data_IF_517076741659
#
_entry.id   IF_517076741659
#
_cell.length_a   1.000
_cell.length_b   1.000
_cell.length_c   1.000
_cell.angle_alpha   90.00
_cell.angle_beta   90.00
_cell.angle_gamma   90.00
#
_symmetry.space_group_name_H-M   'P 1'
#
loop_
_entity.id
_entity.type
_entity.pdbx_description
1 polymer ?
#
# COMPACT_ATOMS: atom_id res chain seq x y z
N UNK A 1 35.18 18.44 -42.72
CA UNK A 1 33.99 18.55 -41.27
C UNK A 1 33.14 19.49 -41.59
N UNK A 2 31.43 19.11 -41.45
CA UNK A 2 30.55 20.00 -42.05
C UNK A 2 29.84 19.83 -40.97
N UNK A 3 29.24 21.06 -41.23
CA UNK A 3 28.11 21.97 -40.31
C UNK A 3 27.33 21.17 -39.33
N UNK A 4 27.06 19.71 -39.88
CA UNK A 4 26.49 19.61 -38.64
C UNK A 4 27.73 18.51 -37.25
N UNK A 5 28.52 18.63 -37.39
CA UNK A 5 29.79 18.26 -36.71
C UNK A 5 29.55 19.33 -35.27
N UNK A 6 29.60 20.26 -35.79
CA UNK A 6 29.98 21.77 -35.03
C UNK A 6 28.17 21.88 -33.90
N UNK A 7 27.03 21.15 -34.46
CA UNK A 7 26.19 21.70 -33.56
C UNK A 7 25.86 20.76 -32.64
N UNK A 8 26.38 19.32 -32.61
CA UNK A 8 26.34 18.51 -31.53
C UNK A 8 27.08 18.33 -30.66
N UNK A 9 28.72 19.02 -30.48
CA UNK A 9 29.54 19.35 -29.60
C UNK A 9 29.05 20.67 -29.06
N UNK A 10 27.86 21.38 -29.44
CA UNK A 10 27.57 22.91 -28.62
C UNK A 10 26.61 22.25 -27.90
N UNK A 11 26.13 21.09 -28.15
CA UNK A 11 24.75 20.98 -27.23
C UNK A 11 24.61 20.08 -25.84
N UNK A 12 26.23 19.17 -26.05
CA UNK A 12 26.89 18.66 -25.34
C UNK A 12 27.21 19.67 -24.05
N UNK A 13 27.83 20.39 -24.23
CA UNK A 13 28.38 21.52 -23.43
C UNK A 13 27.35 22.02 -22.45
N UNK A 14 26.26 22.58 -23.41
CA UNK A 14 25.03 23.17 -22.28
C UNK A 14 24.56 22.17 -21.55
N UNK A 15 24.17 20.69 -21.76
CA UNK A 15 23.72 20.02 -20.81
C UNK A 15 24.93 19.55 -19.81
N UNK A 16 25.92 19.70 -20.01
CA UNK A 16 27.02 19.53 -19.01
C UNK A 16 27.18 20.65 -18.03
N UNK A 17 26.62 21.75 -18.54
CA UNK A 17 26.89 22.96 -17.70
C UNK A 17 25.28 22.99 -16.81
N UNK A 18 24.23 22.22 -17.35
CA UNK A 18 23.11 22.17 -16.37
C UNK A 18 23.26 21.45 -15.30
N UNK A 19 24.57 20.09 -15.78
CA UNK A 19 24.35 19.34 -14.36
C UNK A 19 25.27 19.89 -14.09
N UNK A 20 26.27 20.71 -13.97
CA UNK A 20 27.29 21.09 -12.58
C UNK A 20 26.85 22.04 -11.96
N UNK A 21 25.53 23.34 -12.58
CA UNK A 21 25.00 23.98 -11.99
C UNK A 21 24.10 23.49 -11.24
N UNK A 22 23.01 22.06 -11.41
CA UNK A 22 22.37 21.51 -10.50
C UNK A 22 23.07 20.58 -9.20
N UNK A 23 24.30 20.59 -9.64
CA UNK A 23 24.90 19.77 -8.21
C UNK A 23 25.79 20.64 -7.17
N UNK A 24 25.54 22.20 -7.67
CA UNK A 24 25.90 22.94 -6.38
C UNK A 24 25.04 23.41 -5.48
N UNK A 25 23.56 23.36 -5.61
CA UNK A 25 22.26 23.67 -4.96
C UNK A 25 22.11 22.27 -3.92
N UNK A 26 22.70 21.31 -3.77
CA UNK A 26 22.29 20.25 -2.79
C UNK A 26 22.63 20.78 -1.39
N UNK A 27 22.20 21.61 -0.72
CA UNK A 27 22.18 21.68 0.79
C UNK A 27 21.91 20.45 1.08
N UNK A 28 22.53 19.87 2.31
CA UNK A 28 22.11 19.05 3.33
C UNK A 28 21.69 18.81 3.23
N UNK A 29 20.01 18.15 3.03
CA UNK A 29 18.77 18.21 3.52
C UNK A 29 19.15 16.84 4.32
N UNK A 30 19.26 17.19 5.96
CA UNK A 30 20.10 15.94 6.92
C UNK A 30 18.97 14.74 6.98
N UNK A 31 18.90 14.08 6.17
CA UNK A 31 18.77 12.68 5.99
C UNK A 31 17.88 11.95 6.91
N UNK A 32 17.09 12.35 7.31
CA UNK A 32 16.17 11.62 8.34
C UNK A 32 16.75 10.56 9.13
N UNK A 33 17.24 10.44 10.34
CA UNK A 33 18.19 9.22 10.89
C UNK A 33 17.28 8.36 11.62
N UNK A 34 16.88 6.94 11.09
CA UNK A 34 15.37 6.13 11.82
C UNK A 34 16.40 5.61 12.50
N UNK A 35 15.44 5.33 14.59
CA UNK A 35 16.20 5.45 15.55
C UNK A 35 16.81 3.99 15.70
N UNK A 36 18.22 4.37 16.34
CA UNK A 36 19.16 3.16 17.08
C UNK A 36 18.75 2.69 18.17
N UNK A 37 17.29 1.44 18.43
CA UNK A 37 17.87 0.72 20.07
C UNK A 37 17.67 -0.66 20.01
N UNK A 38 17.80 -1.38 20.71
CA UNK A 38 18.13 -2.41 20.68
C UNK A 38 16.88 -3.22 20.76
N UNK A 39 16.26 -2.78 20.34
CA UNK A 39 14.87 -3.86 19.62
C UNK A 39 14.79 -3.96 18.63
N UNK A 40 15.77 -2.92 17.29
CA UNK A 40 16.21 -3.09 15.98
C UNK A 40 16.63 -4.41 15.72
N UNK A 41 15.59 -5.33 14.95
CA UNK A 41 16.21 -6.55 14.70
C UNK A 41 16.81 -6.35 13.33
N UNK A 42 16.87 -5.25 12.43
CA UNK A 42 17.86 -5.90 11.03
C UNK A 42 16.92 -3.86 10.56
N UNK A 43 18.38 -4.06 9.75
CA UNK A 43 17.84 -2.53 8.96
C UNK A 43 18.94 -2.90 7.20
N UNK A 44 18.16 -2.51 6.68
CA UNK A 44 18.54 -1.99 5.33
C UNK A 44 18.91 -0.75 4.34
N UNK A 45 18.95 -0.71 3.21
CA UNK A 45 19.65 1.18 2.67
C UNK A 45 17.67 2.12 2.60
N UNK A 46 17.73 2.45 3.41
CA UNK A 46 16.56 3.51 4.09
C UNK A 46 15.50 3.10 4.86
N UNK A 47 15.36 1.60 5.48
CA UNK A 47 14.59 1.35 6.08
C UNK A 47 15.46 0.22 7.67
N UNK A 48 14.02 0.06 8.68
CA UNK A 48 14.59 -0.75 9.62
C UNK A 48 13.31 -1.44 10.26
N UNK A 49 13.67 -2.67 10.65
CA UNK A 49 12.53 -3.27 11.30
C UNK A 49 12.75 -3.29 12.96
N UNK A 50 11.76 -3.01 13.70
CA UNK A 50 11.85 -3.45 14.95
C UNK A 50 11.05 -4.25 15.98
N UNK A 51 11.15 -4.94 16.98
CA UNK A 51 10.89 -6.14 17.60
C UNK A 51 9.62 -5.28 18.84
N UNK A 52 8.94 -5.27 18.82
CA UNK A 52 8.09 -5.32 20.09
C UNK A 52 6.26 -5.27 19.80
N UNK A 53 5.92 -4.46 21.08
CA UNK A 53 4.52 -3.67 20.89
C UNK A 53 5.07 -2.52 20.13
N UNK A 54 3.75 -2.67 19.15
CA UNK A 54 3.82 -1.12 18.28
C UNK A 54 3.73 0.06 18.96
N UNK A 55 2.54 0.20 19.58
CA UNK A 55 2.18 1.33 20.67
C UNK A 55 3.04 1.75 21.56
N UNK A 56 3.83 0.73 22.17
CA UNK A 56 4.90 0.86 23.15
C UNK A 56 6.27 1.70 22.51
N UNK A 57 6.58 0.86 21.16
CA UNK A 57 7.56 1.36 20.45
C UNK A 57 7.40 2.53 20.06
N UNK A 58 6.30 3.25 19.56
CA UNK A 58 6.44 4.19 18.80
C UNK A 58 6.00 5.37 19.76
N UNK A 59 5.76 5.11 20.71
CA UNK A 59 5.56 6.09 21.97
C UNK A 59 7.03 6.33 22.65
N UNK A 60 8.27 5.51 22.12
CA UNK A 60 9.32 5.34 23.11
C UNK A 60 9.89 6.95 22.36
N UNK A 61 10.72 7.26 23.47
CA UNK A 61 11.67 8.61 23.42
C UNK A 61 12.68 8.75 21.97
N UNK A 62 13.21 7.27 21.74
CA UNK A 62 14.06 7.42 20.08
C UNK A 62 12.97 7.80 19.35
N UNK A 63 12.36 7.18 19.24
CA UNK A 63 10.48 6.88 18.12
C UNK A 63 9.98 8.48 17.73
N UNK A 64 10.35 9.43 18.96
CA UNK A 64 9.73 10.94 18.84
C UNK A 64 9.91 12.03 17.96
N UNK A 65 11.72 11.38 17.00
CA UNK A 65 11.87 12.02 15.82
C UNK A 65 11.00 11.84 14.77
N UNK A 66 9.96 10.88 14.60
CA UNK A 66 9.50 10.55 13.54
C UNK A 66 7.68 11.27 13.66
N UNK A 67 7.75 12.08 14.78
CA UNK A 67 6.45 12.55 15.31
C UNK A 67 6.58 13.80 13.81
N UNK A 68 5.33 14.13 13.03
CA UNK A 68 5.65 14.94 12.02
C UNK A 68 5.86 14.47 10.29
N UNK A 69 6.61 13.14 10.44
CA UNK A 69 7.53 12.51 9.25
C UNK A 69 7.19 11.76 8.50
N UNK A 70 6.17 10.58 9.12
CA UNK A 70 5.56 9.98 7.97
C UNK A 70 4.56 10.03 7.12
N UNK A 71 5.02 9.84 5.78
CA UNK A 71 4.45 10.45 4.82
C UNK A 71 3.17 9.04 4.66
N UNK A 72 3.30 7.75 5.27
CA UNK A 72 2.02 7.33 4.78
C UNK A 72 2.21 5.72 5.97
N UNK A 73 1.08 5.52 6.37
CA UNK A 73 1.10 4.48 7.36
C UNK A 73 0.03 3.46 6.43
N UNK A 74 1.02 2.48 6.34
CA UNK A 74 0.28 1.53 5.50
C UNK A 74 0.41 -0.09 6.22
N UNK A 75 -0.87 -0.39 6.82
CA UNK A 75 -0.91 -1.93 7.39
C UNK A 75 -2.10 -2.62 7.02
N UNK A 76 -2.05 -3.74 8.03
CA UNK A 76 -3.63 -4.56 8.34
C UNK A 76 -3.37 -4.87 9.39
N UNK A 77 -3.96 -4.34 10.51
CA UNK A 77 -4.33 -4.49 12.00
C UNK A 77 -4.10 -6.16 12.48
N UNK A 78 -3.29 -6.58 13.40
CA UNK A 78 -4.27 -7.87 13.80
C UNK A 78 -6.07 -7.93 14.27
N UNK A 79 -6.30 -8.78 13.28
CA UNK A 79 -7.92 -8.87 13.42
C UNK A 79 -8.60 -9.83 14.19
N UNK A 80 -9.30 -10.02 15.40
CA UNK A 80 -9.72 -11.00 16.39
C UNK A 80 -10.34 -11.63 15.06
N UNK A 81 -9.58 -12.82 15.02
CA UNK A 81 -10.25 -14.22 14.07
C UNK A 81 -11.43 -14.89 15.64
N UNK A 82 -12.46 -15.53 14.97
CA UNK A 82 -13.24 -16.02 15.84
C UNK A 82 -12.13 -17.67 16.31
N UNK A 83 -11.27 -17.91 15.76
CA UNK A 83 -10.30 -18.74 16.37
C UNK A 83 -9.19 -18.46 16.98
N UNK A 84 -8.93 -18.87 18.44
CA UNK A 84 -7.52 -18.37 19.09
C UNK A 84 -6.51 -18.26 17.86
N UNK A 85 -5.93 -17.62 17.36
CA UNK A 85 -4.27 -17.62 17.00
C UNK A 85 -3.31 -17.29 18.45
N UNK A 86 -2.42 -17.45 18.79
CA UNK A 86 -1.19 -17.62 19.42
C UNK A 86 -1.56 -16.12 20.33
N UNK A 87 -2.40 -15.27 20.31
CA UNK A 87 -2.25 -13.97 19.90
C UNK A 87 -3.52 -13.45 21.32
N UNK A 88 -3.36 -13.60 22.13
CA UNK A 88 -4.59 -13.20 22.99
C UNK A 88 -5.65 -12.09 22.43
N UNK A 89 -6.54 -12.76 21.82
CA UNK A 89 -7.86 -11.65 21.02
C UNK A 89 -8.83 -11.23 21.85
N UNK A 90 -8.14 -9.59 21.70
CA UNK A 90 -8.66 -8.74 21.81
C UNK A 90 -10.76 -9.07 21.91
N UNK A 91 -11.56 -9.00 22.32
CA UNK A 91 -12.69 -9.02 21.89
C UNK A 91 -13.97 -8.09 21.87
N UNK A 92 -14.55 -7.32 20.74
CA UNK A 92 -15.73 -7.07 20.58
C UNK A 92 -15.06 -5.57 21.30
N UNK A 93 -15.69 -5.06 22.20
CA UNK A 93 -14.83 -3.45 23.10
C UNK A 93 -13.58 -3.57 22.88
N UNK A 94 -12.97 -4.54 23.78
CA UNK A 94 -11.30 -4.35 23.91
C UNK A 94 -10.69 -3.88 22.44
N UNK A 95 -10.94 -4.76 21.30
CA UNK A 95 -10.28 -4.64 19.89
C UNK A 95 -10.61 -3.05 19.73
N UNK A 96 -11.72 -2.39 19.70
CA UNK A 96 -12.36 -0.97 19.36
C UNK A 96 -11.77 0.12 19.88
N UNK A 97 -11.43 -0.77 21.50
CA UNK A 97 -10.62 0.16 22.44
C UNK A 97 -9.04 0.21 21.99
N UNK A 98 -8.92 -0.90 21.84
CA UNK A 98 -7.42 -1.06 21.22
C UNK A 98 -7.04 -0.02 19.93
N UNK A 99 -7.87 -0.15 19.45
CA UNK A 99 -7.60 0.13 17.58
C UNK A 99 -7.94 1.89 18.04
N UNK A 100 -9.25 2.32 18.35
CA UNK A 100 -9.21 3.70 18.80
C UNK A 100 -8.01 4.55 19.57
N UNK A 101 -7.66 3.43 20.43
CA UNK A 101 -5.76 4.10 21.26
C UNK A 101 -5.00 4.01 20.18
N UNK A 102 -4.47 3.79 19.30
CA UNK A 102 -3.59 3.48 18.01
C UNK A 102 -4.23 5.03 17.03
N UNK A 103 -5.27 5.52 17.23
CA UNK A 103 -5.41 6.68 16.67
C UNK A 103 -4.82 7.92 16.64
N UNK A 104 -4.47 8.45 17.54
CA UNK A 104 -3.95 9.63 18.08
C UNK A 104 -2.04 9.13 18.31
N UNK A 105 -1.39 8.20 18.18
CA UNK A 105 -0.12 7.54 17.97
C UNK A 105 -0.31 7.93 16.24
N UNK A 106 -1.30 7.02 15.59
CA UNK A 106 -0.78 7.65 14.36
C UNK A 106 -0.88 9.03 13.44
N UNK A 107 -1.76 9.81 13.96
CA UNK A 107 -1.92 11.04 13.32
C UNK A 107 -0.89 11.67 13.92
N UNK A 108 -0.04 11.05 15.79
CA UNK A 108 1.03 12.53 15.89
C UNK A 108 2.66 11.84 14.91
N UNK A 109 2.23 10.97 14.64
CA UNK A 109 3.18 10.45 13.43
C UNK A 109 3.25 11.05 11.97
N UNK A 110 1.97 11.53 11.57
CA UNK A 110 1.67 11.77 10.59
C UNK A 110 2.08 13.66 10.06
N UNK A 111 3.44 13.49 8.42
CA UNK A 111 3.31 14.60 8.38
C UNK A 111 2.04 15.30 7.42
N UNK A 112 1.69 16.82 7.43
CA UNK A 112 0.14 17.56 7.48
C UNK A 112 -0.40 16.81 6.29
N UNK A 113 0.38 16.36 5.44
CA UNK A 113 -0.31 16.06 4.15
C UNK A 113 -0.71 14.13 4.18
N UNK A 114 -0.14 13.58 5.04
CA UNK A 114 0.56 12.45 5.11
C UNK A 114 -1.10 11.11 5.32
N UNK A 115 -0.65 10.39 5.06
CA UNK A 115 -1.93 9.35 4.85
C UNK A 115 -1.84 7.69 5.67
N UNK A 116 -3.09 7.74 6.44
CA UNK A 116 -2.94 5.86 6.67
C UNK A 116 -3.95 5.30 6.06
N UNK A 117 -3.56 4.15 5.65
CA UNK A 117 -4.23 2.98 4.50
C UNK A 117 -4.10 1.97 5.46
N UNK A 118 -5.47 1.51 5.40
CA UNK A 118 -5.52 0.07 6.66
C UNK A 118 -6.51 -0.77 5.85
N UNK A 119 -6.09 -2.02 5.82
CA UNK A 119 -6.59 -3.30 5.28
C UNK A 119 -7.11 -3.96 6.56
N UNK A 120 -8.99 -3.94 6.15
CA UNK A 120 -8.95 -4.87 7.20
C UNK A 120 -10.45 -6.16 6.57
N UNK A 121 -10.30 -7.05 6.90
CA UNK A 121 -11.15 -8.61 6.67
C UNK A 121 -12.68 -8.12 7.66
N UNK A 122 -13.51 -8.49 6.88
CA UNK A 122 -14.72 -9.58 7.51
C UNK A 122 -14.65 -10.22 8.34
N UNK A 123 -15.60 -10.17 9.18
CA UNK A 123 -15.85 -11.39 10.10
C UNK A 123 -17.50 -11.84 10.58
N UNK A 124 -17.25 -12.55 11.06
CA UNK A 124 -18.91 -13.21 11.65
C UNK A 124 -19.21 -13.42 12.85
N UNK A 125 -20.24 -13.31 13.42
CA UNK A 125 -20.12 -13.82 14.74
C UNK A 125 -20.67 -15.46 15.16
N UNK A 126 -19.86 -15.27 16.42
CA UNK A 126 -19.68 -16.73 16.91
C UNK A 126 -20.63 -17.69 16.61
N UNK A 127 -20.87 -18.46 16.05
CA UNK A 127 -22.08 -19.52 15.87
C UNK A 127 -23.61 -18.76 15.30
N UNK A 128 -23.24 -18.34 14.45
CA UNK A 128 -24.45 -17.47 13.98
C UNK A 128 -24.17 -17.10 12.21
N UNK A 129 -25.08 -17.24 11.50
CA UNK A 129 -24.40 -16.79 9.86
C UNK A 129 -24.88 -15.25 9.93
N UNK A 130 -24.77 -14.29 10.84
CA UNK A 130 -24.72 -12.93 10.71
C UNK A 130 -23.15 -12.46 10.73
N UNK A 131 -22.90 -11.90 9.91
CA UNK A 131 -21.61 -11.18 9.13
C UNK A 131 -21.73 -9.79 11.04
N UNK A 132 -20.71 -9.52 11.04
CA UNK A 132 -20.37 -8.67 12.53
C UNK A 132 -19.91 -7.94 11.96
N UNK A 133 -20.21 -6.13 12.92
CA UNK A 133 -20.47 -5.47 12.25
C UNK A 133 -18.87 -4.40 12.80
N UNK A 134 -17.81 -5.25 13.60
CA UNK A 134 -16.82 -5.17 14.24
C UNK A 134 -16.11 -4.28 13.21
N UNK A 135 -15.69 -4.34 12.00
CA UNK A 135 -14.82 -3.97 10.93
C UNK A 135 -15.66 -2.54 10.97
N UNK A 136 -16.60 -2.21 10.25
CA UNK A 136 -17.34 -1.08 10.76
C UNK A 136 -17.13 -0.53 11.78
N UNK A 137 -17.23 -0.74 13.00
CA UNK A 137 -16.83 -0.05 14.54
C UNK A 137 -15.90 0.05 14.31
N UNK A 138 -15.10 -0.45 14.28
CA UNK A 138 -13.32 -0.18 14.45
C UNK A 138 -13.18 1.15 13.29
N UNK A 139 -13.12 1.21 11.96
CA UNK A 139 -13.62 2.43 11.31
C UNK A 139 -13.93 3.70 11.73
N UNK A 140 -15.30 3.53 12.61
CA UNK A 140 -15.58 4.73 13.02
C UNK A 140 -15.09 5.03 14.39
N UNK A 141 -14.18 4.07 15.33
CA UNK A 141 -13.81 4.40 16.50
C UNK A 141 -12.58 5.35 16.46
N UNK A 142 -11.61 4.33 15.41
CA UNK A 142 -10.50 4.90 14.82
C UNK A 142 -10.46 6.11 14.40
N UNK A 143 -11.37 6.57 13.13
CA UNK A 143 -11.62 7.70 11.98
C UNK A 143 -12.12 8.84 13.73
N UNK A 144 -13.23 8.13 14.80
CA UNK A 144 -13.60 9.35 15.27
C UNK A 144 -12.54 9.74 16.70
N UNK A 145 -11.84 9.00 16.65
CA UNK A 145 -11.00 9.17 18.10
C UNK A 145 -10.35 10.51 18.36
N UNK A 146 -11.07 10.82 19.75
CA UNK A 146 -10.56 12.26 19.98
C UNK A 146 -9.16 12.63 19.84
N UNK A 147 -8.89 13.39 19.77
CA UNK A 147 -7.88 14.30 19.28
C UNK A 147 -6.66 13.58 17.80
N UNK A 148 -7.40 12.40 17.62
CA UNK A 148 -6.75 12.02 15.81
C UNK A 148 -6.84 13.55 14.94
N UNK A 149 -8.14 13.85 14.45
CA UNK A 149 -8.18 14.57 13.70
C UNK A 149 -8.49 14.33 12.53
N UNK A 150 -9.03 12.69 11.99
CA UNK A 150 -8.48 11.79 11.03
C UNK A 150 -10.13 12.16 10.49
N UNK A 151 -9.94 12.13 9.18
CA UNK A 151 -11.37 11.36 8.45
C UNK A 151 -11.21 10.69 7.16
N UNK A 152 -12.23 10.10 6.84
CA UNK A 152 -11.81 8.47 5.73
C UNK A 152 -12.21 9.55 4.27
N UNK A 153 -11.05 9.63 3.86
CA UNK A 153 -10.53 10.37 2.75
C UNK A 153 -11.37 9.50 1.43
N UNK A 154 -11.57 7.67 1.22
CA UNK A 154 -11.74 6.87 0.42
C UNK A 154 -11.91 5.60 0.36
N UNK A 155 -12.93 4.59 0.28
CA UNK A 155 -12.53 3.31 0.77
C UNK A 155 -12.44 2.74 -0.69
N UNK A 156 -11.30 1.98 -0.25
CA UNK A 156 -11.59 0.53 -2.00
C UNK A 156 -11.72 -0.88 -1.04
N UNK A 157 -11.93 -1.32 -2.05
CA UNK A 157 -12.49 -2.95 -2.18
C UNK A 157 -11.74 -3.85 -2.43
N UNK A 158 -10.79 -4.54 -2.11
CA UNK A 158 -9.97 -5.80 -2.79
C UNK A 158 -10.36 -6.84 -2.91
N UNK A 159 -10.72 -7.57 -3.52
CA UNK A 159 -11.53 -8.77 -4.13
C UNK A 159 -10.70 -9.93 -4.52
N UNK A 160 -10.43 -11.03 -3.37
CA UNK A 160 -9.91 -12.09 -3.86
C UNK A 160 -10.69 -13.67 -4.39
N UNK A 161 -10.76 -13.24 -5.14
CA UNK A 161 -11.73 -14.38 -6.02
C UNK A 161 -11.14 -16.10 -5.79
N UNK A 162 -10.08 -15.96 -5.48
CA UNK A 162 -9.65 -17.32 -4.63
C UNK A 162 -9.33 -17.76 -3.23
N UNK A 163 -9.90 -16.92 -2.59
CA UNK A 163 -10.59 -16.97 -1.56
C UNK A 163 -11.52 -18.48 -1.47
N UNK A 164 -10.93 -19.18 -0.14
CA UNK A 164 -11.53 -20.47 0.42
C UNK A 164 -12.90 -20.29 0.34
N UNK A 165 -13.89 -20.90 0.46
CA UNK A 165 -15.36 -21.03 0.84
C UNK A 165 -15.70 -20.53 2.40
N UNK A 166 -15.37 -19.85 2.84
CA UNK A 166 -15.56 -19.38 4.25
C UNK A 166 -16.55 -17.85 4.28
N UNK A 167 -17.50 -18.98 5.89
CA UNK A 167 -17.37 -19.53 6.58
C UNK A 167 -17.79 -20.39 6.14
N UNK A 168 -17.04 -22.05 6.39
CA UNK A 168 -17.24 -23.11 5.65
C UNK A 168 -18.93 -23.73 6.11
N UNK A 169 -19.53 -23.24 7.87
CA UNK A 169 -20.35 -23.55 7.84
C UNK A 169 -21.40 -23.09 7.73
N UNK A 170 -21.64 -21.94 7.08
CA UNK A 170 -22.21 -20.87 6.39
C UNK A 170 -22.53 -21.51 4.37
N UNK A 171 -21.41 -21.30 3.85
CA UNK A 171 -21.16 -21.47 2.69
C UNK A 171 -21.13 -22.87 2.17
N UNK A 172 -20.64 -23.87 2.81
CA UNK A 172 -20.72 -24.98 2.17
C UNK A 172 -21.36 -26.15 2.72
N UNK A 173 -21.55 -25.94 4.02
CA UNK A 173 -22.12 -27.20 5.37
C UNK A 173 -23.27 -26.75 5.36
N UNK A 174 -23.97 -25.19 5.20
CA UNK A 174 -24.93 -25.20 5.42
C UNK A 174 -25.35 -24.12 4.56
N UNK A 175 -25.64 -24.00 3.42
CA UNK A 175 -25.33 -23.22 2.35
C UNK A 175 -26.48 -21.87 2.68
N UNK A 176 -26.22 -21.37 3.37
CA UNK A 176 -26.71 -19.37 3.89
C UNK A 176 -26.14 -18.33 3.40
N UNK A 177 -25.28 -18.51 2.69
CA UNK A 177 -24.06 -17.35 2.78
C UNK A 177 -23.27 -17.66 1.33
N UNK A 178 -23.41 -16.63 0.56
CA UNK A 178 -21.88 -16.30 -0.40
C UNK A 178 -21.09 -16.08 0.50
N UNK A 179 -19.58 -16.72 -0.38
CA UNK A 179 -18.01 -16.69 -0.13
C UNK A 179 -18.15 -15.24 0.23
N UNK A 180 -17.32 -14.82 1.43
CA UNK A 180 -17.12 -13.97 2.05
C UNK A 180 -15.54 -13.45 1.06
N UNK A 181 -15.40 -12.42 0.06
CA UNK A 181 -14.19 -12.84 -0.25
C UNK A 181 -13.80 -11.61 -0.80
N UNK A 182 -13.90 -10.73 -0.15
CA UNK A 182 -13.17 -9.19 -0.33
C UNK A 182 -12.73 -8.40 1.36
N UNK A 183 -11.88 -7.69 1.17
CA UNK A 183 -11.61 -7.17 2.51
C UNK A 183 -11.79 -5.34 2.18
N UNK A 184 -11.80 -4.70 2.95
CA UNK A 184 -11.79 -3.70 3.59
C UNK A 184 -10.63 -2.69 3.20
N UNK A 185 -10.48 -1.44 2.49
CA UNK A 185 -9.00 -1.31 2.42
C UNK A 185 -9.38 0.86 2.58
N UNK A 186 -8.85 1.30 3.92
CA UNK A 186 -9.76 2.74 3.89
C UNK A 186 -8.38 3.12 4.38
N UNK A 187 -8.84 4.48 3.52
CA UNK A 187 -7.94 5.37 3.38
C UNK A 187 -7.83 6.85 4.41
N UNK A 188 -7.63 7.02 4.92
CA UNK A 188 -7.47 8.46 6.70
C UNK A 188 -6.42 9.18 6.18
N UNK A 189 -7.09 10.22 6.33
CA UNK A 189 -6.06 11.34 6.61
C UNK A 189 -6.42 12.90 7.50
N UNK A 190 -5.04 13.47 8.05
CA UNK A 190 -5.71 14.67 8.57
C UNK A 190 -6.08 16.04 7.94
N UNK A 191 -6.26 15.79 6.61
CA UNK A 191 -6.92 17.01 6.14
C UNK A 191 -7.47 16.71 4.82
N UNK A 192 -8.50 17.24 4.06
CA UNK A 192 -9.09 16.94 3.00
C UNK A 192 -8.51 16.69 1.63
N UNK A 193 -6.87 17.45 1.58
CA UNK A 193 -6.39 17.26 0.48
C UNK A 193 -5.00 16.64 1.08
N UNK A 194 -5.26 14.73 1.32
CA UNK A 194 -4.10 14.73 1.64
C UNK A 194 -3.15 14.58 0.51
N UNK A 195 -1.41 14.38 0.27
CA UNK A 195 -0.72 14.02 -0.63
C UNK A 195 -1.10 12.86 -1.67
N UNK A 196 -1.68 13.05 -2.88
CA UNK A 196 -1.84 11.94 -3.64
C UNK A 196 -1.99 12.14 -5.30
N UNK A 197 -1.61 11.30 -6.18
CA UNK A 197 -1.04 11.71 -7.74
C UNK A 197 -1.79 9.82 -8.12
N UNK A 198 -2.94 10.50 -8.54
CA UNK A 198 -3.26 9.30 -9.38
C UNK A 198 -2.83 9.20 -10.74
N UNK A 199 -1.71 9.66 -11.26
CA UNK A 199 -0.80 9.57 -12.54
C UNK A 199 0.08 8.43 -12.19
N UNK A 200 0.69 8.31 -11.14
CA UNK A 200 1.02 7.13 -10.82
C UNK A 200 1.24 6.41 -10.98
N UNK A 201 -0.05 5.77 -10.80
CA UNK A 201 -0.72 4.97 -10.63
C UNK A 201 -2.10 4.26 -11.87
N UNK A 202 -2.01 4.57 -12.91
CA UNK A 202 -2.54 4.49 -13.95
C UNK A 202 -2.60 3.09 -14.10
N UNK A 203 -3.83 2.63 -14.84
CA UNK A 203 -3.99 1.04 -15.64
C UNK A 203 -4.18 1.33 -17.15
N UNK A 204 -3.69 0.05 -17.35
CA UNK A 204 -3.57 -0.15 -19.40
C UNK A 204 -5.58 0.56 -19.56
N UNK A 205 -5.14 1.26 -20.77
CA UNK A 205 -6.07 1.13 -21.83
C UNK A 205 -6.88 0.18 -21.90
N UNK A 206 -8.47 -0.04 -22.28
CA UNK A 206 -8.89 -1.76 -22.58
C UNK A 206 -8.56 -1.25 -24.03
N UNK A 207 -8.88 -2.75 -25.00
CA UNK A 207 -8.75 -1.96 -26.20
C UNK A 207 -9.71 -1.38 -27.15
N UNK A 208 -10.59 -1.03 -26.52
CA UNK A 208 -11.60 -0.41 -26.79
C UNK A 208 -11.14 1.22 -26.78
N UNK A 209 -10.77 1.33 -25.84
CA UNK A 209 -9.62 3.01 -25.64
C UNK A 209 -9.07 2.93 -26.23
N UNK A 210 -8.05 2.08 -26.70
CA UNK A 210 -6.74 2.33 -27.62
C UNK A 210 -7.61 2.12 -28.86
N UNK A 211 -8.43 1.38 -29.28
CA UNK A 211 -9.56 1.68 -30.61
C UNK A 211 -10.26 2.96 -30.78
N UNK A 212 -9.99 3.61 -29.35
CA UNK A 212 -11.54 5.00 -30.00
C UNK A 212 -10.16 6.11 -29.93
N UNK A 213 -9.23 5.95 -29.05
CA UNK A 213 -8.14 6.76 -29.24
C UNK A 213 -7.30 6.65 -31.03
N UNK A 214 -6.67 5.29 -31.51
CA UNK A 214 -6.65 5.41 -32.86
C UNK A 214 -8.00 5.93 -33.72
N UNK A 215 -8.71 5.57 -33.68
CA UNK A 215 -9.97 6.47 -34.74
C UNK A 215 -10.00 7.96 -34.51
N UNK A 216 -9.75 8.65 -33.09
CA UNK A 216 -9.94 9.69 -33.63
C UNK A 216 -11.63 10.36 -33.14
N UNK A 217 -12.27 9.61 -33.27
CA UNK A 217 -13.62 10.00 -32.96
C UNK A 217 -14.87 9.00 -32.10
N UNK A 218 -15.68 9.83 -31.57
CA UNK A 218 -16.57 8.83 -30.76
C UNK A 218 -17.74 9.63 -30.94
N UNK A 219 -18.96 9.49 -30.55
CA UNK A 219 -20.33 9.61 -30.46
C UNK A 219 -20.13 10.78 -29.56
N UNK A 220 -20.20 11.69 -29.59
CA UNK A 220 -20.60 12.85 -28.80
C UNK A 220 -22.00 13.79 -28.04
N UNK A 221 -22.20 14.37 -27.78
CA UNK A 221 -23.84 14.55 -27.46
C UNK A 221 -24.26 14.37 -26.05
N UNK A 222 -25.50 14.53 -25.97
CA UNK A 222 -26.18 14.07 -24.89
C UNK A 222 -26.41 12.53 -24.36
N UNK A 223 -26.02 12.07 -23.20
CA UNK A 223 -26.82 10.56 -23.22
C UNK A 223 -28.06 10.67 -22.36
N UNK A 224 -28.80 9.69 -22.67
CA UNK A 224 -30.17 9.61 -21.76
C UNK A 224 -29.59 9.82 -20.39
N UNK A 225 -28.75 9.64 -19.48
CA UNK A 225 -28.11 9.84 -18.42
C UNK A 225 -27.86 11.60 -17.95
N UNK A 226 -28.63 12.58 -18.75
CA UNK A 226 -28.03 13.88 -18.52
C UNK A 226 -26.53 14.78 -18.62
N UNK A 227 -25.31 13.66 -18.90
CA UNK A 227 -24.20 13.38 -18.85
C UNK A 227 -23.82 14.38 -20.42
N UNK A 228 -23.36 15.21 -20.71
CA UNK A 228 -23.02 16.14 -22.19
C UNK A 228 -21.47 15.88 -21.76
N UNK A 229 -21.33 14.49 -23.58
CA UNK A 229 -19.74 14.52 -23.29
C UNK A 229 -19.47 15.38 -23.98
N UNK A 230 -18.41 16.16 -24.28
CA UNK A 230 -17.60 17.14 -25.08
C UNK A 230 -17.04 16.39 -26.09
N UNK A 231 -16.66 16.78 -27.26
CA UNK A 231 -16.13 16.57 -28.46
C UNK A 231 -14.48 15.84 -28.09
N UNK A 232 -14.06 16.34 -27.06
CA UNK A 232 -12.40 16.40 -27.25
C UNK A 232 -11.99 15.62 -26.27
N UNK A 233 -12.72 15.37 -25.01
CA UNK A 233 -12.36 14.90 -23.59
C UNK A 233 -11.64 13.44 -23.70
N UNK A 234 -12.19 12.49 -24.69
CA UNK A 234 -11.60 11.10 -24.99
C UNK A 234 -10.64 10.82 -25.51
N UNK A 235 -10.21 11.72 -26.09
CA UNK A 235 -8.87 12.14 -27.51
C UNK A 235 -7.51 12.20 -26.61
N UNK A 236 -7.15 12.63 -25.53
CA UNK A 236 -6.19 12.79 -25.17
C UNK A 236 -5.65 11.24 -24.11
N UNK A 237 -4.71 11.24 -25.05
CA UNK A 237 -3.65 9.80 -24.45
C UNK A 237 -2.80 10.53 -23.11
N UNK A 238 -3.15 10.26 -21.93
CA UNK A 238 -2.51 10.07 -21.01
C UNK A 238 -1.67 9.29 -20.65
N UNK A 239 -1.88 7.79 -21.19
CA UNK A 239 -0.59 7.09 -20.81
C UNK A 239 -1.61 5.77 -20.01
N UNK A 240 -2.65 6.14 -19.79
CA UNK A 240 -3.76 5.08 -18.92
C UNK A 240 -4.60 5.58 -18.60
N UNK A 241 -5.81 4.66 -18.00
CA UNK A 241 -7.21 5.20 -17.63
C UNK A 241 -6.85 4.96 -16.18
N UNK A 242 -7.21 6.17 -15.27
CA UNK A 242 -7.63 6.55 -13.88
C UNK A 242 -8.31 5.05 -12.48
N UNK A 243 -7.02 5.03 -11.96
CA UNK A 243 -7.52 3.74 -11.28
C UNK A 243 -8.79 3.39 -10.74
N UNK A 244 -9.85 2.30 -10.00
CA UNK A 244 -10.98 2.08 -9.44
C UNK A 244 -10.83 2.50 -8.34
N UNK A 245 -11.78 2.04 -7.66
CA UNK A 245 -11.75 1.75 -6.26
C UNK A 245 -11.85 0.73 -5.91
N UNK A 246 -11.80 -0.34 -6.56
CA UNK A 246 -11.90 -1.97 -6.66
C UNK A 246 -10.85 -2.64 -7.22
N UNK A 247 -10.08 -3.10 -6.28
CA UNK A 247 -9.15 -4.73 -7.01
C UNK A 247 -9.40 -5.81 -6.94
N UNK A 248 -9.38 -6.14 -8.52
CA UNK A 248 -9.14 -7.60 -8.67
C UNK A 248 -8.57 -8.23 -8.40
N UNK A 249 -7.68 -8.77 -7.20
CA UNK A 249 -6.51 -9.17 -7.20
C UNK A 249 -6.31 -10.83 -8.56
N UNK A 250 -7.30 -11.39 -8.57
CA UNK A 250 -7.18 -12.65 -9.84
C UNK A 250 -8.08 -11.97 -10.67
N UNK A 251 -8.05 -12.73 -12.16
CA UNK A 251 -9.33 -12.73 -12.99
C UNK A 251 -10.26 -13.65 -12.49
N UNK A 252 -11.94 -12.89 -12.48
CA UNK A 252 -12.89 -13.39 -12.33
C UNK A 252 -13.50 -14.46 -13.68
N UNK A 253 -13.11 -14.14 -15.04
CA UNK A 253 -12.81 -14.92 -16.06
C UNK A 253 -11.82 -14.87 -16.92
N UNK A 254 -11.58 -16.08 -17.65
CA UNK A 254 -9.96 -16.34 -17.68
C UNK A 254 -9.76 -15.77 -19.02
N UNK A 255 -10.69 -14.86 -19.62
CA UNK A 255 -10.47 -14.93 -20.95
C UNK A 255 -10.73 -12.91 -21.10
N UNK A 256 -10.85 -12.45 -19.79
CA UNK A 256 -10.13 -11.08 -19.38
C UNK A 256 -9.24 -10.39 -18.39
N UNK A 257 -8.53 -9.69 -19.20
CA UNK A 257 -7.39 -9.56 -18.58
C UNK A 257 -7.89 -8.95 -17.54
N UNK A 258 -7.30 -8.81 -15.82
CA UNK A 258 -7.13 -7.75 -15.34
C UNK A 258 -6.83 -6.96 -15.30
N UNK A 259 -7.25 -5.56 -15.55
CA UNK A 259 -6.27 -4.16 -16.10
C UNK A 259 -6.03 -4.08 -14.34
N UNK A 260 -4.99 -4.11 -13.49
CA UNK A 260 -4.55 -3.44 -12.29
C UNK A 260 -3.43 -2.33 -12.56
N UNK A 261 -3.58 -1.37 -12.18
CA UNK A 261 -2.72 -0.24 -11.85
C UNK A 261 -1.40 -1.19 -12.22
N UNK A 262 -0.27 0.18 -13.09
CA UNK A 262 0.97 -0.44 -13.50
C UNK A 262 1.76 -0.92 -12.05
N UNK A 263 1.72 -0.27 -11.06
CA UNK A 263 2.00 -0.71 -9.43
C UNK A 263 2.06 -1.95 -9.15
N UNK A 264 1.20 -2.61 -9.25
CA UNK A 264 0.89 -3.77 -9.63
C UNK A 264 1.46 -5.11 -10.23
N UNK A 265 1.76 -4.54 -11.36
CA UNK A 265 2.85 -4.96 -12.37
C UNK A 265 4.46 -5.13 -11.68
N UNK A 266 4.85 -4.40 -10.97
CA UNK A 266 5.90 -4.19 -10.56
C UNK A 266 5.95 -5.42 -9.03
N UNK A 267 5.12 -5.61 -8.39
CA UNK A 267 4.55 -6.85 -7.76
C UNK A 267 4.72 -7.80 -8.54
N UNK A 268 3.89 -7.99 -9.68
CA UNK A 268 3.92 -9.55 -10.24
C UNK A 268 4.57 -10.13 -11.27
N UNK A 269 5.98 -9.34 -11.83
CA UNK A 269 6.36 -9.72 -12.50
C UNK A 269 7.99 -10.14 -12.25
N UNK A 270 7.93 -10.58 -10.84
CA UNK A 270 8.52 -11.85 -10.01
C UNK A 270 7.53 -13.36 -10.08
N UNK A 271 7.39 -13.66 -11.09
CA UNK A 271 6.69 -14.85 -11.14
C UNK A 271 7.47 -15.79 -10.67
N UNK A 272 6.95 -16.29 -9.57
CA UNK A 272 7.41 -17.05 -8.11
C UNK A 272 7.60 -16.11 -6.78
N UNK A 273 7.49 -15.14 -6.43
CA UNK A 273 7.14 -14.27 -5.33
C UNK A 273 8.70 -14.60 -4.55
N UNK A 274 9.98 -14.60 -4.58
CA UNK A 274 11.32 -14.72 -4.41
C UNK A 274 11.08 -15.22 -2.93
N UNK A 275 10.41 -14.52 -2.24
CA UNK A 275 10.31 -14.66 -0.55
C UNK A 275 9.32 -16.27 0.14
N UNK A 276 8.39 -16.49 -1.03
CA UNK A 276 7.91 -17.98 -0.87
C UNK A 276 8.77 -19.45 -1.63
N UNK A 277 9.76 -18.55 -2.56
CA UNK A 277 10.89 -19.89 -2.64
C UNK A 277 11.81 -20.22 -1.86
N UNK A 278 12.35 -18.25 -1.58
CA UNK A 278 13.11 -18.44 -0.33
C UNK A 278 12.78 -19.53 1.09
N UNK A 279 11.39 -19.41 1.54
CA UNK A 279 11.12 -19.81 2.56
C UNK A 279 10.62 -21.54 2.25
N UNK A 280 10.69 -21.75 1.39
CA UNK A 280 10.39 -23.30 1.10
C UNK A 280 12.01 -23.90 1.17
N UNK A 281 12.65 -23.71 0.21
CA UNK A 281 14.29 -23.99 0.38
C UNK A 281 14.39 -23.85 1.86
N UNK A 282 14.45 -23.04 2.98
CA UNK A 282 14.22 -22.97 4.28
C UNK A 282 13.92 -23.65 5.26
N UNK A 283 12.57 -24.50 4.51
CA UNK A 283 11.31 -25.25 5.29
C UNK A 283 10.58 -23.91 6.36
N UNK A 284 10.79 -22.87 5.98
CA UNK A 284 9.87 -21.40 6.89
C UNK A 284 8.28 -21.72 6.62
N UNK A 285 7.39 -21.96 7.17
CA UNK A 285 6.35 -21.62 7.08
C UNK A 285 6.02 -20.09 7.32
N UNK A 286 5.46 -19.12 6.10
CA UNK A 286 5.77 -17.99 5.84
C UNK A 286 4.38 -17.40 6.94
N UNK A 287 4.50 -16.41 6.98
CA UNK A 287 3.02 -15.76 7.94
C UNK A 287 1.84 -15.97 6.76
N UNK A 288 0.94 -16.70 7.85
CA UNK A 288 -0.51 -16.66 7.12
C UNK A 288 -1.71 -15.67 6.25
N UNK A 289 -1.11 -14.41 7.15
CA UNK A 289 -1.89 -13.74 6.49
C UNK A 289 -0.95 -12.21 6.37
N UNK A 290 -0.56 -12.03 5.04
CA UNK A 290 0.32 -11.20 4.49
C UNK A 290 -0.79 -10.31 3.49
N UNK A 291 -0.53 -8.89 3.39
CA UNK A 291 -1.06 -8.00 2.54
C UNK A 291 -0.35 -8.56 1.05
N UNK A 292 -1.11 -8.14 0.36
CA UNK A 292 -0.62 -8.24 -1.21
C UNK A 292 -0.09 -7.27 -1.66
N UNK A 293 1.43 -8.02 -2.07
CA UNK A 293 2.52 -7.47 -2.65
C UNK A 293 1.98 -5.28 -3.81
N UNK A 294 1.33 -6.09 -4.43
CA UNK A 294 0.06 -4.78 -5.34
C UNK A 294 -0.50 -4.03 -4.63
N UNK A 295 -1.24 -4.07 -3.78
CA UNK A 295 -2.17 -3.62 -2.70
C UNK A 295 -1.21 -2.64 -1.80
N UNK A 296 0.26 -2.94 -1.30
CA UNK A 296 1.15 -1.99 -0.48
C UNK A 296 2.26 -1.39 -2.27
N UNK A 297 1.78 -1.81 -3.05
CA UNK A 297 2.89 -1.30 -4.05
C UNK A 297 1.85 -0.12 -4.82
N UNK A 298 0.69 -0.05 -4.56
CA UNK A 298 -0.48 1.15 -5.52
C UNK A 298 -0.37 2.22 -4.23
N UNK A 299 -0.21 1.72 -3.13
CA UNK A 299 -0.44 2.81 -1.97
C UNK A 299 0.59 3.65 -1.90
N UNK A 300 1.55 3.05 -2.15
CA UNK A 300 3.04 3.79 -1.93
C UNK A 300 3.05 4.36 -2.97
N UNK A 301 3.08 4.30 -3.69
CA UNK A 301 3.05 4.78 -5.69
C UNK A 301 2.57 6.29 -5.52
N UNK A 302 1.04 5.88 -5.28
CA UNK A 302 0.03 6.88 -5.26
C UNK A 302 0.24 7.71 -4.36
N UNK A 303 0.34 7.72 -2.68
CA UNK A 303 0.27 8.40 -1.66
C UNK A 303 1.81 8.88 -1.22
N UNK A 304 2.73 8.67 -2.13
CA UNK A 304 4.15 9.06 -1.57
C UNK A 304 4.61 9.63 -2.42
N UNK A 305 6.18 10.07 -2.30
CA UNK A 305 7.22 9.89 -3.58
C UNK A 305 8.75 9.66 -3.20
N UNK A 306 9.66 9.59 -4.05
CA UNK A 306 11.22 9.07 -3.97
C UNK A 306 11.52 9.52 -2.30
N UNK A 307 12.33 8.92 -1.26
CA UNK A 307 12.78 9.61 0.04
C UNK A 307 11.36 9.74 0.75
N UNK A 308 10.50 9.81 1.07
CA UNK A 308 9.26 9.94 1.75
C UNK A 308 9.32 8.32 3.05
N UNK A 309 8.99 9.00 3.86
CA UNK A 309 8.57 7.75 5.02
C UNK A 309 7.73 7.12 4.99
N UNK A 310 7.57 5.71 4.56
CA UNK A 310 6.48 4.34 5.05
C UNK A 310 6.43 3.65 6.50
N UNK A 311 5.82 3.84 7.24
CA UNK A 311 5.44 2.85 8.30
C UNK A 311 4.65 1.81 8.30
N UNK A 312 4.98 0.47 8.49
CA UNK A 312 4.08 -0.04 8.75
C UNK A 312 4.24 -0.82 10.46
N UNK A 313 3.06 -0.52 11.06
CA UNK A 313 3.26 -0.71 12.84
C UNK A 313 3.04 -2.44 13.08
N UNK A 314 2.36 -2.96 11.89
CA UNK A 314 2.02 -4.31 12.27
C UNK A 314 2.99 -5.37 10.88
N UNK A 315 4.16 -5.35 10.56
CA UNK A 315 4.75 -5.49 9.78
C UNK A 315 4.61 -6.81 9.20
N UNK A 316 4.33 -7.91 9.91
CA UNK A 316 4.37 -9.36 9.75
C UNK A 316 5.65 -9.88 9.03
N UNK A 317 5.54 -10.34 7.70
CA UNK A 317 6.40 -10.34 6.65
C UNK A 317 7.03 -8.92 6.05
N UNK A 318 6.83 -8.05 6.39
CA UNK A 318 7.22 -6.96 5.96
C UNK A 318 7.16 -6.57 4.79
N UNK A 319 5.57 -6.89 3.66
CA UNK A 319 5.28 -6.83 2.77
C UNK A 319 5.67 -5.05 2.46
N UNK A 320 5.39 -4.37 3.64
CA UNK A 320 5.29 -3.09 3.06
C UNK A 320 6.24 -1.83 3.15
N UNK A 321 7.37 -2.39 3.70
CA UNK A 321 8.77 -1.83 3.83
C UNK A 321 9.73 -2.59 2.66
N UNK A 322 9.34 -4.10 2.00
CA UNK A 322 9.55 -4.35 0.41
C UNK A 322 9.47 -3.82 -0.30
N UNK A 323 7.93 -3.30 0.00
CA UNK A 323 7.59 -2.80 -1.80
C UNK A 323 8.28 -1.03 -1.37
N UNK A 324 8.42 -0.38 -0.45
CA UNK A 324 8.54 0.85 -0.01
C UNK A 324 10.33 1.00 -0.56
N UNK A 325 10.92 -0.03 -0.38
CA UNK A 325 12.50 -0.17 -1.17
C UNK A 325 12.49 -0.33 -2.42
N UNK A 326 11.62 -1.17 -2.94
CA UNK A 326 11.75 -1.48 -4.53
C UNK A 326 11.47 0.10 -5.19
N UNK A 327 10.28 0.88 -4.45
CA UNK A 327 10.35 1.73 -4.73
C UNK A 327 10.76 3.24 -4.14
N UNK A 328 12.08 2.75 -4.12
CA UNK A 328 13.34 3.97 -3.32
C UNK A 328 12.36 4.88 -2.39
N UNK A 329 11.53 4.36 -1.22
CA UNK A 329 10.64 5.06 0.01
C UNK A 329 11.37 4.27 1.03
N UNK A 330 11.59 5.56 2.19
CA UNK A 330 12.26 4.71 3.61
C UNK A 330 11.42 4.14 3.98
N UNK A 331 11.49 2.85 5.02
CA UNK A 331 10.43 2.60 5.88
C UNK A 331 11.10 2.16 7.33
N UNK A 332 9.94 2.07 7.95
CA UNK A 332 9.56 1.44 9.34
C UNK A 332 9.08 0.55 9.18
N UNK A 333 9.42 -0.46 10.16
CA UNK A 333 8.22 -1.82 10.31
C UNK A 333 8.63 -1.84 11.43
N UNK A 334 7.26 -2.40 12.29
CA UNK A 334 7.17 -3.01 13.71
C UNK A 334 6.52 -4.02 13.91
N UNK A 335 6.86 -5.43 14.93
CA UNK A 335 5.62 -6.01 15.11
C UNK A 335 6.40 -6.65 16.49
N UNK A 336 5.17 -7.87 17.47
CA UNK A 336 5.26 -7.89 18.05
C UNK A 336 6.06 -9.51 18.25
N UNK A 337 5.60 -10.02 17.08
CA UNK A 337 6.25 -11.22 16.72
C UNK A 337 7.70 -11.39 15.79
N UNK A 338 8.46 -12.03 17.15
CA UNK A 338 10.09 -12.22 16.46
C UNK A 338 9.95 -13.03 14.92
N UNK A 339 9.97 -14.07 15.37
CA UNK A 339 9.70 -15.11 14.29
C UNK A 339 9.07 -14.45 13.00
N UNK A 340 8.19 -13.29 13.00
CA UNK A 340 7.70 -12.70 11.46
C UNK A 340 8.91 -11.69 11.36
N UNK A 341 9.41 -11.11 11.96
CA UNK A 341 10.69 -10.44 11.77
C UNK A 341 11.98 -11.28 11.40
N UNK A 342 12.17 -12.23 12.14
CA UNK A 342 13.20 -13.06 11.27
C UNK A 342 12.95 -13.63 10.17
N UNK A 343 11.90 -14.35 9.78
CA UNK A 343 11.39 -14.40 8.24
C UNK A 343 11.50 -13.42 7.40
N UNK A 344 11.08 -12.65 7.68
CA UNK A 344 11.12 -11.03 6.64
C UNK A 344 12.30 -10.47 6.11
N UNK A 345 13.77 -10.91 7.05
CA UNK A 345 14.22 -10.23 6.05
C UNK A 345 15.04 -11.46 5.07
N UNK A 346 14.27 -12.44 4.08
CA UNK A 346 14.45 -12.99 3.33
C UNK A 346 13.98 -12.43 2.01
N UNK A 347 13.10 -11.45 2.45
CA UNK A 347 12.36 -10.47 0.98
C UNK A 347 13.53 -9.42 0.98
N UNK A 348 14.22 -9.23 1.42
CA UNK A 348 15.35 -8.55 1.50
C UNK A 348 16.85 -8.65 0.90
N UNK A 349 16.76 -10.55 0.85
CA UNK A 349 17.62 -10.98 -0.25
C UNK A 349 17.35 -10.77 -1.71
N UNK A 350 16.30 -10.10 -2.41
CA UNK A 350 15.86 -10.14 -3.66
C UNK A 350 16.64 -9.41 -4.70
N UNK A 351 17.09 -9.99 -5.31
CA UNK A 351 17.76 -9.60 -6.33
C UNK A 351 17.60 -7.81 -6.88
N UNK A 352 16.27 -8.02 -7.23
CA UNK A 352 15.49 -6.64 -7.67
C UNK A 352 16.07 -5.42 -6.58
N UNK A 353 16.14 -5.64 -5.39
CA UNK A 353 16.44 -4.76 -4.33
C UNK A 353 17.67 -4.09 -5.02
N UNK A 354 18.76 -4.84 -5.19
CA UNK A 354 20.12 -4.08 -6.09
C UNK A 354 20.17 -3.96 -7.25
N UNK A 355 19.48 -4.27 -8.28
CA UNK A 355 18.92 -3.54 -9.60
C UNK A 355 17.78 -2.17 -9.69
N UNK A 356 17.25 -1.60 -8.78
CA UNK A 356 16.86 -0.77 -8.56
C UNK A 356 17.41 0.31 -7.81
N UNK A 357 18.87 0.06 -7.21
CA UNK A 357 19.40 0.94 -6.12
C UNK A 357 20.01 2.01 -7.01
N UNK A 358 19.88 3.19 -7.25
CA UNK A 358 20.65 4.19 -7.97
C UNK A 358 22.14 4.40 -8.04
#
# INVERSE_FOLDING_TARGET
MTAKDTQIDTQITQNAAISELAATEGEAEVSLRLPRTANCAYRTHGGAYYVGDSKKVLRSKPFKRLEGKVQLILTSPPYPLNEKKSYGNLTGEEYLNWVESLATVFSDLLSDDGSIVMELGNSWEPNRPVQSLLALEALLAFTKAQGAGLRLIQQFVCYNPSRLPSPASWVTVRPLRAVDSFTHVWWLAKTDYPKADNRKVLRPYSDAMKRLLKRGSYNSGTRPSEHHISDKSFLNDRGGSIPHNFFELEPMQPDRPVRLPNSFSLSNTASTDFFHRACREREIVPHPARMPAGLASFFIEYLTDRGDLVLDPFGGSNTTGYAAALSSRRWVAIDAQKDYVEQSKLRFLDPLLTETAP
#
